data_IF_692844929719
#
_entry.id   IF_692844929719
#
_cell.length_a   1.000
_cell.length_b   1.000
_cell.length_c   1.000
_cell.angle_alpha   90.00
_cell.angle_beta   90.00
_cell.angle_gamma   90.00
#
_symmetry.space_group_name_H-M   'P 1'
#
loop_
_entity.id
_entity.type
_entity.pdbx_description
1 polymer ?
#
# COMPACT_ATOMS: atom_id res chain seq x y z
N UNK A 1 -4.40 -23.16 20.88
CA UNK A 1 -4.08 -22.21 20.40
C UNK A 1 -4.88 -20.60 20.62
N UNK A 2 -3.51 -20.15 21.16
CA UNK A 2 -4.28 -18.56 21.42
C UNK A 2 -4.29 -17.55 20.05
N UNK A 3 -5.56 -17.14 20.02
CA UNK A 3 -5.74 -16.05 18.94
C UNK A 3 -5.75 -14.69 19.70
N UNK A 4 -4.62 -13.88 18.73
CA UNK A 4 -4.95 -12.24 19.10
C UNK A 4 -5.36 -11.50 17.92
N UNK A 5 -6.08 -10.57 18.82
CA UNK A 5 -6.59 -9.72 17.26
C UNK A 5 -5.40 -9.05 16.65
N UNK A 6 -5.65 -8.92 15.46
CA UNK A 6 -4.65 -7.99 14.51
C UNK A 6 -4.07 -6.95 15.01
N UNK A 7 -5.13 -5.54 15.58
CA UNK A 7 -4.82 -4.46 16.29
C UNK A 7 -3.35 -5.14 17.47
N UNK A 8 -3.19 -5.97 17.55
CA UNK A 8 -2.54 -6.56 19.54
C UNK A 8 -1.41 -6.76 18.38
N UNK A 9 -1.79 -7.84 17.44
CA UNK A 9 -0.28 -8.12 16.86
C UNK A 9 0.49 -7.26 16.16
N UNK A 10 -0.21 -6.25 15.79
CA UNK A 10 0.58 -4.84 15.33
C UNK A 10 1.29 -4.00 15.90
N UNK A 11 0.26 -4.23 17.18
CA UNK A 11 1.62 -3.22 18.37
C UNK A 11 2.48 -4.31 18.78
N UNK A 12 2.37 -5.33 18.87
CA UNK A 12 3.74 -6.55 19.53
C UNK A 12 4.62 -6.70 18.29
N UNK A 13 4.56 -6.69 16.86
CA UNK A 13 5.70 -6.29 15.52
C UNK A 13 6.03 -5.13 15.19
N UNK A 14 5.41 -4.08 16.20
CA UNK A 14 5.49 -2.91 16.08
C UNK A 14 7.09 -2.68 17.42
N UNK A 15 6.97 -3.41 18.41
CA UNK A 15 7.90 -3.12 19.57
C UNK A 15 8.62 -4.29 19.47
N UNK A 16 8.93 -5.18 18.52
CA UNK A 16 9.37 -6.20 18.32
C UNK A 16 10.71 -5.78 17.28
N UNK A 17 10.12 -5.49 16.25
CA UNK A 17 10.87 -4.57 14.79
C UNK A 17 11.96 -3.44 15.46
N UNK A 18 10.72 -2.31 15.93
CA UNK A 18 11.48 -0.81 16.06
C UNK A 18 12.07 -0.70 17.13
N UNK A 19 13.25 0.08 17.46
CA UNK A 19 13.72 0.61 18.77
C UNK A 19 12.91 1.32 19.12
N UNK A 20 13.01 1.43 21.35
CA UNK A 20 11.51 1.88 21.65
C UNK A 20 11.69 3.58 21.67
N UNK A 21 12.65 3.98 20.76
CA UNK A 21 12.97 5.74 20.58
C UNK A 21 12.36 5.88 19.09
N UNK A 22 11.90 5.17 18.52
CA UNK A 22 11.26 5.40 17.10
C UNK A 22 10.14 6.26 16.62
N UNK A 23 10.36 7.64 15.72
CA UNK A 23 9.81 8.47 15.47
C UNK A 23 8.39 7.62 14.65
N UNK A 24 8.42 6.67 14.32
CA UNK A 24 7.07 6.47 13.65
C UNK A 24 5.66 5.83 14.56
N UNK A 25 4.73 7.19 14.43
CA UNK A 25 3.51 6.77 14.88
C UNK A 25 2.30 6.71 14.00
N UNK A 26 2.51 6.33 12.81
CA UNK A 26 1.53 5.69 11.46
C UNK A 26 2.34 4.63 10.79
N UNK A 27 1.10 3.55 11.04
CA UNK A 27 1.70 2.03 10.37
C UNK A 27 0.35 2.52 9.54
N UNK A 28 1.03 2.15 8.04
CA UNK A 28 0.36 1.91 6.81
C UNK A 28 0.33 0.17 6.46
N UNK A 29 -0.63 -0.40 6.95
CA UNK A 29 -0.98 -1.54 6.35
C UNK A 29 -1.80 -1.56 4.97
N UNK A 30 -1.12 -2.28 4.16
CA UNK A 30 -1.05 -2.19 2.70
C UNK A 30 -1.13 -3.90 1.99
N UNK A 31 -2.20 -4.20 2.45
CA UNK A 31 -2.98 -5.72 2.18
C UNK A 31 -3.60 -6.43 1.09
N UNK A 32 -3.68 -7.27 1.24
CA UNK A 32 -4.48 -7.93 -0.23
C UNK A 32 -6.11 -7.89 -0.52
N UNK A 33 -6.95 -7.30 0.69
CA UNK A 33 -7.85 -7.33 0.37
C UNK A 33 -8.54 -5.95 0.98
N UNK A 34 -7.70 -5.30 2.13
CA UNK A 34 -8.06 -3.99 2.77
C UNK A 34 -6.43 -3.03 2.91
N UNK A 35 -7.09 -1.74 3.09
CA UNK A 35 -5.51 -1.12 3.28
C UNK A 35 -5.99 -0.70 4.64
N UNK A 36 -5.28 -0.36 5.64
CA UNK A 36 -6.00 0.16 6.97
C UNK A 36 -4.29 0.95 7.48
N UNK A 37 -4.80 2.35 8.27
CA UNK A 37 -3.98 2.56 8.72
C UNK A 37 -4.47 3.12 10.11
N UNK A 38 -3.15 2.81 10.97
CA UNK A 38 -2.85 2.58 12.40
C UNK A 38 -2.24 3.67 12.85
N UNK A 39 -2.58 4.73 14.07
CA UNK A 39 -2.30 5.80 14.57
C UNK A 39 -2.03 5.06 16.19
N UNK A 40 -0.52 5.14 16.09
CA UNK A 40 -0.21 4.94 17.39
C UNK A 40 0.17 6.12 18.55
N UNK A 41 -0.13 5.70 19.70
CA UNK A 41 0.07 7.08 20.48
C UNK A 41 1.54 7.13 21.00
N UNK A 42 1.75 7.92 21.75
CA UNK A 42 3.60 8.29 22.34
C UNK A 42 3.85 6.68 22.77
N UNK A 43 3.02 5.83 23.51
CA UNK A 43 3.90 4.81 24.41
C UNK A 43 3.68 3.40 23.24
N UNK A 44 3.35 4.23 21.95
CA UNK A 44 3.39 2.59 21.03
C UNK A 44 2.01 1.90 21.03
N UNK A 45 0.81 1.99 21.94
CA UNK A 45 -0.32 1.50 22.06
C UNK A 45 -1.23 2.41 20.71
N UNK A 46 -1.89 1.20 19.93
CA UNK A 46 -3.25 2.32 18.73
C UNK A 46 -3.92 2.55 19.71
N UNK A 47 -3.99 4.08 18.97
CA UNK A 47 -5.00 4.95 19.28
C UNK A 47 -6.47 5.30 18.52
N UNK A 48 -6.01 5.11 16.92
CA UNK A 48 -6.96 4.94 16.37
C UNK A 48 -6.66 3.93 14.91
N UNK A 49 -7.98 4.03 14.51
CA UNK A 49 -7.87 3.04 12.89
C UNK A 49 -8.36 3.37 12.17
N UNK A 50 -8.01 3.74 10.68
CA UNK A 50 -8.74 3.72 9.67
C UNK A 50 -8.84 2.88 8.50
N UNK A 51 -9.80 2.76 8.40
CA UNK A 51 -10.40 2.25 7.26
C UNK A 51 -10.87 2.69 5.77
N UNK A 52 -10.53 2.15 4.40
CA UNK A 52 -11.11 3.01 3.37
C UNK A 52 -12.32 2.35 3.01
N UNK A 53 -13.03 2.97 2.34
CA UNK A 53 -14.20 2.12 1.33
C UNK A 53 -14.20 0.58 1.24
N UNK A 54 -14.66 0.00 1.54
CA UNK A 54 -14.54 -1.30 0.62
C UNK A 54 -14.85 -1.60 -0.63
N UNK A 55 -14.02 -0.71 -1.40
CA UNK A 55 -13.79 -0.99 -2.99
C UNK A 55 -12.32 -1.39 -3.13
N UNK A 56 -12.52 -2.68 -4.13
CA UNK A 56 -11.68 -3.50 -4.44
C UNK A 56 -10.58 -2.95 -4.80
N UNK A 57 -10.90 -1.84 -5.77
CA UNK A 57 -9.65 -0.75 -6.86
C UNK A 57 -8.58 -0.52 -6.22
N UNK A 58 -8.78 -0.09 -4.96
CA UNK A 58 -7.14 -0.02 -4.24
C UNK A 58 -6.35 -1.22 -3.46
N UNK A 59 -6.92 -2.26 -3.83
CA UNK A 59 -6.21 -3.83 -3.09
C UNK A 59 -5.39 -4.27 -3.86
N UNK A 60 -4.38 -5.28 -3.23
CA UNK A 60 -3.57 -5.82 -3.17
C UNK A 60 -3.94 -7.40 -4.43
N UNK A 61 -5.03 -7.24 -4.28
CA UNK A 61 -5.83 -8.69 -5.05
C UNK A 61 -6.36 -8.01 -6.30
N UNK A 62 -6.73 -6.90 -5.92
CA UNK A 62 -7.20 -6.19 -7.36
C UNK A 62 -6.24 -5.92 -8.58
N UNK A 63 -4.86 -4.99 -7.81
CA UNK A 63 -3.39 -5.07 -8.80
C UNK A 63 -3.12 -6.63 -9.50
N UNK A 64 -2.97 -7.58 -8.49
CA UNK A 64 -2.84 -8.50 -8.69
C UNK A 64 -3.78 -9.51 -10.22
N UNK A 65 -5.23 -9.07 -10.46
CA UNK A 65 -6.25 -9.61 -10.96
C UNK A 65 -5.94 -8.56 -12.63
N UNK A 66 -5.20 -7.20 -12.25
CA UNK A 66 -5.08 -6.30 -13.08
C UNK A 66 -3.58 -7.20 -13.95
N UNK A 67 -2.62 -7.81 -13.62
CA UNK A 67 -0.60 -8.21 -14.26
C UNK A 67 -1.98 -9.48 -14.69
N UNK A 68 -2.54 -10.42 -13.56
CA UNK A 68 -2.63 -11.93 -14.72
C UNK A 68 -3.81 -10.86 -16.16
N UNK A 69 -4.42 -9.98 -15.75
CA UNK A 69 -4.84 -9.55 -17.62
C UNK A 69 -4.31 -9.13 -18.43
N UNK A 70 -2.68 -8.67 -18.14
CA UNK A 70 -1.81 -7.95 -19.06
C UNK A 70 -0.78 -9.38 -19.00
N UNK A 71 -0.93 -10.09 -17.97
CA UNK A 71 0.01 -11.38 -18.39
C UNK A 71 1.20 -10.82 -17.77
N UNK A 72 1.72 -10.15 -16.99
CA UNK A 72 2.30 -10.31 -16.29
C UNK A 72 2.73 -10.62 -14.55
N UNK A 73 4.09 -11.02 -14.60
CA UNK A 73 4.66 -11.20 -13.15
C UNK A 73 4.70 -10.72 -12.39
N UNK A 74 4.97 -10.63 -10.85
CA UNK A 74 5.40 -9.66 -10.16
C UNK A 74 7.00 -9.70 -10.18
N UNK A 75 7.65 -10.58 -10.73
CA UNK A 75 9.21 -10.30 -11.13
C UNK A 75 9.17 -9.30 -12.13
N UNK A 76 8.30 -9.46 -13.11
CA UNK A 76 8.79 -8.43 -14.61
C UNK A 76 8.52 -7.07 -13.74
N UNK A 77 7.23 -7.06 -13.18
CA UNK A 77 6.53 -5.40 -12.16
C UNK A 77 8.18 -5.26 -11.82
N UNK A 78 8.73 -5.85 -10.67
CA UNK A 78 9.98 -5.47 -9.72
C UNK A 78 10.98 -4.98 -10.20
N UNK A 79 11.07 -5.41 -12.01
CA UNK A 79 11.97 -5.38 -12.80
C UNK A 79 11.99 -3.97 -13.80
N UNK A 80 10.52 -3.49 -13.69
CA UNK A 80 10.46 -2.44 -14.47
C UNK A 80 10.97 -1.11 -13.98
N UNK A 81 11.36 -0.64 -14.93
CA UNK A 81 11.47 1.01 -15.17
C UNK A 81 9.80 1.65 -14.44
N UNK A 82 10.17 2.79 -13.72
CA UNK A 82 8.89 3.43 -12.98
C UNK A 82 9.02 4.60 -13.81
N UNK A 83 7.71 4.90 -14.64
CA UNK A 83 7.89 6.16 -15.62
C UNK A 83 7.55 7.60 -14.96
N UNK A 84 8.21 8.57 -15.07
CA UNK A 84 7.83 9.44 -14.35
C UNK A 84 6.50 10.25 -14.36
N UNK A 85 6.24 9.64 -15.82
CA UNK A 85 4.24 9.84 -15.95
C UNK A 85 3.54 9.08 -16.23
N UNK A 86 2.77 8.64 -14.80
CA UNK A 86 2.25 7.30 -14.52
C UNK A 86 1.10 7.30 -15.62
N UNK A 87 -0.08 6.52 -16.36
CA UNK A 87 -1.16 6.72 -16.75
C UNK A 87 -2.17 6.92 -15.38
N UNK A 88 -2.88 8.05 -15.66
CA UNK A 88 -4.18 8.36 -15.06
C UNK A 88 -5.26 7.48 -14.86
N UNK A 89 -5.59 6.57 -14.23
CA UNK A 89 -6.64 5.85 -14.10
C UNK A 89 -7.22 6.04 -12.59
N UNK A 90 -8.75 5.59 -13.00
CA UNK A 90 -9.82 6.58 -12.01
C UNK A 90 -9.76 5.42 -10.94
N UNK A 91 -9.76 6.07 -10.04
CA UNK A 91 -9.64 5.79 -8.37
C UNK A 91 -10.91 5.36 -7.79
N UNK A 92 -11.92 5.73 -8.63
CA UNK A 92 -13.94 5.84 -7.85
C UNK A 92 -14.33 4.61 -7.82
N UNK A 93 -13.84 3.39 -8.75
CA UNK A 93 -14.76 2.21 -8.72
C UNK A 93 -13.28 1.59 -9.47
N UNK A 94 -13.35 0.02 -9.03
CA UNK A 94 -12.76 -0.90 -9.67
C UNK A 94 -13.05 -1.43 -11.09
N UNK A 95 -14.50 -1.07 -11.80
CA UNK A 95 -14.97 -1.34 -12.92
C UNK A 95 -14.31 -0.16 -13.89
N UNK A 96 -14.69 1.01 -13.36
CA UNK A 96 -13.77 2.26 -14.30
C UNK A 96 -12.30 2.02 -14.21
N UNK A 97 -12.08 1.44 -13.34
CA UNK A 97 -10.01 1.81 -13.11
C UNK A 97 -9.66 0.28 -14.13
N UNK A 98 -10.65 -0.81 -14.20
CA UNK A 98 -10.42 -1.85 -15.44
C UNK A 98 -10.53 -1.37 -16.55
N UNK A 99 -11.51 -0.57 -16.86
CA UNK A 99 -11.60 0.30 -17.94
C UNK A 99 -11.12 1.27 -18.49
N UNK A 100 -9.97 1.73 -18.15
CA UNK A 100 -9.62 3.01 -18.10
C UNK A 100 -7.86 1.73 -18.85
N UNK A 101 -7.27 0.70 -17.74
CA UNK A 101 -6.54 0.39 -18.13
C UNK A 101 -6.23 -0.77 -19.65
N UNK A 102 -8.14 -1.21 -19.42
CA UNK A 102 -8.02 -1.55 -20.55
C UNK A 102 -7.91 -1.15 -22.04
N UNK A 103 -8.56 0.15 -22.13
CA UNK A 103 -8.33 1.12 -23.14
C UNK A 103 -7.47 1.88 -23.58
N UNK A 104 -6.40 1.72 -22.13
CA UNK A 104 -5.18 2.32 -22.65
C UNK A 104 -4.39 1.08 -22.90
N UNK A 105 -4.62 0.05 -22.85
CA UNK A 105 -3.46 -1.06 -23.77
C UNK A 105 -4.33 -1.12 -25.20
N UNK A 106 -5.08 -1.17 -25.18
CA UNK A 106 -5.69 -0.96 -26.47
C UNK A 106 -5.31 0.01 -27.71
N UNK A 107 -4.98 1.27 -27.20
CA UNK A 107 -4.67 2.55 -27.36
C UNK A 107 -2.69 2.37 -27.91
N UNK A 108 -2.25 1.51 -27.40
CA UNK A 108 -0.99 0.98 -27.87
C UNK A 108 -0.47 1.95 -26.36
N UNK A 109 -0.30 2.23 -25.43
CA UNK A 109 0.23 2.49 -24.02
C UNK A 109 1.29 1.09 -23.54
N UNK A 110 2.18 1.52 -23.11
CA UNK A 110 3.17 0.59 -22.98
C UNK A 110 2.49 0.21 -21.16
N UNK A 111 2.57 -1.17 -21.13
CA UNK A 111 1.99 -2.00 -20.01
C UNK A 111 2.94 -1.19 -18.59
N UNK A 112 4.40 -0.74 -18.41
CA UNK A 112 4.65 0.16 -17.22
C UNK A 112 3.91 1.31 -16.54
N UNK A 113 3.63 2.01 -17.78
CA UNK A 113 3.08 3.08 -17.59
C UNK A 113 1.71 2.93 -17.26
N UNK A 114 0.78 1.86 -17.25
CA UNK A 114 -0.46 1.42 -16.81
C UNK A 114 -0.15 0.88 -15.59
N UNK A 115 0.94 -0.03 -15.38
CA UNK A 115 1.42 -0.72 -13.99
C UNK A 115 1.52 0.52 -13.03
N UNK A 116 2.62 1.47 -13.46
CA UNK A 116 2.64 2.73 -12.54
C UNK A 116 1.06 3.68 -12.26
N UNK A 117 0.60 3.51 -13.34
CA UNK A 117 -0.75 4.48 -12.91
C UNK A 117 -1.48 3.46 -11.89
N UNK A 118 -1.72 2.51 -11.81
CA UNK A 118 -2.04 1.35 -10.93
C UNK A 118 -1.28 1.74 -9.59
N UNK A 119 -0.21 1.88 -9.62
CA UNK A 119 0.02 1.97 -8.28
C UNK A 119 0.36 2.94 -7.68
N UNK A 120 0.92 3.99 -8.23
CA UNK A 120 -0.60 5.47 -7.99
C UNK A 120 -1.56 5.62 -7.43
N UNK A 121 -2.52 4.90 -8.13
CA UNK A 121 -3.73 5.02 -7.80
C UNK A 121 -3.87 4.37 -6.14
N UNK A 122 -3.23 3.59 -6.03
CA UNK A 122 -2.76 2.45 -4.52
C UNK A 122 -2.72 3.41 -3.84
N UNK A 123 -1.40 4.00 -4.15
CA UNK A 123 -0.76 5.10 -3.00
C UNK A 123 -1.61 6.39 -2.60
N UNK A 124 -2.04 6.95 -3.84
CA UNK A 124 -2.86 8.24 -3.49
C UNK A 124 -4.50 7.32 -2.34
N UNK A 125 -5.23 5.92 -2.58
CA UNK A 125 -6.09 5.63 -1.67
C UNK A 125 -5.39 5.34 -0.49
N UNK A 126 -4.15 5.01 -0.63
CA UNK A 126 -3.35 4.85 1.31
C UNK A 126 -3.14 6.49 2.10
N UNK A 127 -3.19 7.60 0.85
CA UNK A 127 -2.84 8.38 1.80
C UNK A 127 -4.38 9.26 2.01
N UNK A 128 -5.43 8.74 1.35
CA UNK A 128 -6.84 9.33 1.56
C UNK A 128 -7.46 8.48 3.15
N UNK A 129 -6.28 8.02 3.11
CA UNK A 129 -6.72 6.75 4.78
C UNK A 129 -6.25 7.81 6.06
N UNK A 130 -4.92 8.49 5.65
CA UNK A 130 -4.71 9.35 6.86
C UNK A 130 -5.37 10.54 7.31
N UNK A 131 -6.13 11.11 6.44
CA UNK A 131 -7.52 11.71 6.89
C UNK A 131 -5.89 13.40 7.63
N UNK A 132 -6.60 13.51 8.93
CA UNK A 132 -5.75 14.73 9.36
C UNK A 132 -4.39 14.21 10.27
N UNK A 133 -4.09 12.90 10.16
CA UNK A 133 -2.80 12.29 10.99
C UNK A 133 -1.48 12.80 9.83
N UNK A 134 -0.85 12.79 10.77
CA UNK A 134 0.57 13.62 10.52
C UNK A 134 1.68 12.59 9.41
N UNK A 135 1.89 13.03 8.17
CA UNK A 135 2.47 11.62 7.22
C UNK A 135 3.82 12.24 7.65
N UNK A 136 4.19 12.36 8.69
CA UNK A 136 6.10 12.79 8.76
C UNK A 136 7.15 11.59 8.85
N UNK A 137 6.34 10.27 9.50
CA UNK A 137 7.42 9.65 9.91
C UNK A 137 5.35 8.20 9.80
N UNK A 138 6.09 7.52 8.63
CA UNK A 138 5.10 6.47 8.15
C UNK A 138 5.96 4.59 7.62
N UNK A 139 5.70 4.04 8.56
CA UNK A 139 6.09 2.84 8.73
C UNK A 139 4.58 1.84 7.29
N UNK A 140 5.54 1.64 6.23
CA UNK A 140 4.77 0.67 5.23
C UNK A 140 4.81 -0.54 5.60
N UNK A 141 3.63 -1.71 5.89
CA UNK A 141 3.68 -2.97 6.16
C UNK A 141 2.67 -3.25 5.12
N UNK A 142 2.79 -4.80 5.15
CA UNK A 142 1.50 -6.09 4.49
C UNK A 142 2.36 -5.85 2.98
N UNK A 143 1.83 -7.06 2.01
CA UNK A 143 2.32 -7.70 0.94
C UNK A 143 2.32 -6.49 0.12
N UNK A 144 1.91 -5.30 -0.31
CA UNK A 144 1.84 -4.32 -1.22
C UNK A 144 2.67 -3.42 -0.83
N UNK A 145 3.32 -3.74 0.21
CA UNK A 145 4.39 -2.96 0.58
C UNK A 145 5.79 -3.25 -0.15
N UNK A 146 6.21 -4.12 -0.93
CA UNK A 146 7.00 -5.14 -1.83
C UNK A 146 6.71 -4.30 -3.07
N UNK A 147 5.41 -3.89 -3.39
CA UNK A 147 5.30 -3.12 -4.72
C UNK A 147 6.35 -1.49 -4.90
N UNK A 148 7.28 -1.68 -5.86
CA UNK A 148 8.36 -0.61 -5.28
C UNK A 148 7.90 0.45 -6.27
N UNK A 149 7.05 0.60 -7.19
CA UNK A 149 6.16 1.64 -7.67
C UNK A 149 5.44 2.33 -7.08
N UNK A 150 4.29 1.44 -5.87
CA UNK A 150 3.65 2.29 -5.10
C UNK A 150 4.30 2.87 -3.57
N UNK A 151 5.21 2.33 -3.29
CA UNK A 151 6.28 2.37 -2.39
C UNK A 151 6.83 4.36 -3.30
N UNK A 152 7.66 3.81 -4.17
CA UNK A 152 7.95 5.18 -4.86
C UNK A 152 6.61 6.60 -4.61
N UNK A 153 5.72 6.08 -5.33
CA UNK A 153 4.66 7.39 -5.84
C UNK A 153 4.08 8.00 -3.88
N UNK A 154 4.60 6.84 -2.54
CA UNK A 154 4.01 6.86 -1.61
C UNK A 154 5.17 7.75 -0.48
N UNK A 155 6.86 7.61 -1.36
CA UNK A 155 7.50 8.58 -0.96
C UNK A 155 7.65 10.02 -1.30
N UNK A 156 7.05 10.45 -2.26
CA UNK A 156 6.75 11.60 -3.02
C UNK A 156 5.44 12.31 -2.21
N UNK A 157 4.94 11.59 -1.20
CA UNK A 157 3.41 12.21 -0.35
C UNK A 157 3.82 12.16 1.09
N UNK A 158 4.61 11.61 1.48
CA UNK A 158 4.97 11.57 2.99
C UNK A 158 6.75 12.17 2.97
N UNK A 159 6.79 12.66 4.63
CA UNK A 159 8.14 13.31 4.75
C UNK A 159 9.18 11.81 4.68
N UNK A 160 9.02 10.82 5.12
CA UNK A 160 9.64 9.79 5.74
C UNK A 160 8.96 8.50 5.63
N UNK A 161 9.44 7.89 4.72
CA UNK A 161 8.56 6.19 4.65
C UNK A 161 9.40 5.25 4.58
N UNK A 162 9.68 4.14 5.92
CA UNK A 162 10.21 3.58 6.49
C UNK A 162 9.55 2.10 5.72
N UNK A 163 10.34 1.00 5.23
CA UNK A 163 9.68 -0.47 4.75
C UNK A 163 10.51 -1.41 5.38
N UNK A 164 10.13 -2.17 6.41
CA UNK A 164 10.74 -3.23 7.07
C UNK A 164 11.02 -4.41 6.26
N UNK A 165 12.10 -4.97 6.59
CA UNK A 165 12.23 -6.14 5.56
C UNK A 165 11.22 -7.29 5.92
N UNK A 166 10.55 -7.44 7.49
CA UNK A 166 9.60 -8.73 7.68
C UNK A 166 8.43 -7.66 6.89
N UNK A 167 7.95 -6.69 6.59
CA UNK A 167 6.54 -6.29 6.09
C UNK A 167 5.54 -6.88 5.59
N UNK A 168 5.81 -8.09 4.83
CA UNK A 168 4.93 -9.04 4.15
C UNK A 168 4.44 -9.71 5.45
N UNK A 169 5.10 -10.07 6.53
CA UNK A 169 4.68 -10.93 7.11
C UNK A 169 4.46 -9.93 9.02
N UNK A 170 4.64 -8.65 8.52
CA UNK A 170 4.35 -7.95 9.83
C UNK A 170 3.84 -8.35 11.06
N UNK A 171 2.05 -8.76 10.50
CA UNK A 171 1.46 -8.98 11.93
C UNK A 171 1.46 -10.26 12.42
N UNK A 172 2.28 -11.68 11.43
CA UNK A 172 2.29 -12.75 11.78
C UNK A 172 3.48 -12.86 12.87
N UNK A 173 4.30 -11.83 13.00
CA UNK A 173 5.16 -11.47 14.02
C UNK A 173 5.16 -10.79 15.28
N UNK A 174 3.60 -10.67 15.51
CA UNK A 174 2.84 -10.36 16.93
C UNK A 174 2.01 -10.99 17.36
#
# INVERSE_FOLDING_TARGET
LTTIAEPEAVELATKYILPEDHPYRVIASAGGETFLVYHLDEKGGIQNIHTGNKCASGTGEFFLQQLRRMDISLDEVAAMEIPETPLKVSSRCSVFCKSDCTHALNKGEEKASVIAGLSNMMSDKLIELFQTISMDHVLLVGGCAGNKAMAHFLRQKVRDLHIPDESHCFEALG
#
